data_IF_928984243817
#
_entry.id   IF_928984243817
#
_cell.length_a   1.000
_cell.length_b   1.000
_cell.length_c   1.000
_cell.angle_alpha   90.00
_cell.angle_beta   90.00
_cell.angle_gamma   90.00
#
_symmetry.space_group_name_H-M   'P 1'
#
loop_
_entity.id
_entity.type
_entity.pdbx_description
1 polymer ?
#
# COMPACT_ATOMS: atom_id res chain seq x y z
N UNK A 1 5.04 16.35 6.85
CA UNK A 1 4.04 15.12 7.67
C UNK A 1 5.28 13.78 7.66
N UNK A 2 4.66 13.44 8.87
CA UNK A 2 5.53 12.42 9.80
C UNK A 2 5.97 11.18 9.20
N UNK A 3 6.66 10.31 9.73
CA UNK A 3 6.80 8.80 9.01
C UNK A 3 5.24 8.25 9.20
N UNK A 4 4.74 7.15 8.72
CA UNK A 4 3.62 6.44 8.09
C UNK A 4 2.31 7.24 7.67
N UNK A 5 2.63 8.29 7.01
CA UNK A 5 1.69 9.17 6.64
C UNK A 5 1.90 8.88 4.81
N UNK A 6 0.47 8.66 4.70
CA UNK A 6 -0.07 8.50 3.11
C UNK A 6 -0.76 9.58 2.85
N UNK A 7 0.02 10.00 1.76
CA UNK A 7 0.00 11.54 1.10
C UNK A 7 -0.77 11.30 -0.86
N UNK A 8 -2.15 11.54 -1.02
CA UNK A 8 -2.91 12.09 -2.15
C UNK A 8 -2.36 13.19 -3.05
N UNK A 9 -1.80 13.27 -3.71
CA UNK A 9 -1.08 14.09 -5.06
C UNK A 9 -1.36 14.14 -6.10
N UNK A 10 -3.02 14.42 -6.12
CA UNK A 10 -3.43 14.20 -7.99
C UNK A 10 -2.89 15.20 -9.00
N UNK A 11 -3.31 15.15 -10.09
CA UNK A 11 -2.75 16.32 -10.99
C UNK A 11 -3.58 17.45 -10.82
N UNK A 12 -2.63 18.28 -11.22
CA UNK A 12 -2.66 20.16 -11.02
C UNK A 12 -2.02 20.47 -9.28
N UNK A 13 -2.31 19.23 -8.34
CA UNK A 13 -1.31 20.04 -7.07
C UNK A 13 0.10 20.22 -7.35
N UNK A 14 0.60 20.74 -6.45
CA UNK A 14 2.06 21.11 -6.40
C UNK A 14 2.33 20.95 -5.22
N UNK A 15 4.09 20.80 -5.07
CA UNK A 15 4.46 20.64 -3.23
C UNK A 15 5.62 20.91 -3.47
N UNK A 16 6.69 21.17 -2.51
CA UNK A 16 7.78 21.44 -2.49
C UNK A 16 8.26 20.39 -1.29
N UNK A 17 8.65 19.36 -1.68
CA UNK A 17 9.26 18.32 -0.64
C UNK A 17 10.43 19.18 0.11
N UNK A 18 10.53 18.50 1.58
CA UNK A 18 11.90 18.92 2.08
C UNK A 18 11.88 18.11 3.46
N UNK A 19 12.95 18.27 4.25
CA UNK A 19 12.85 17.15 5.81
C UNK A 19 14.76 17.90 5.68
N UNK A 20 14.44 18.58 7.40
CA UNK A 20 15.88 18.73 8.16
C UNK A 20 16.67 17.07 7.88
N UNK A 21 15.94 16.40 8.65
CA UNK A 21 16.81 14.73 9.07
C UNK A 21 16.50 14.32 8.31
N UNK A 22 16.50 14.54 6.78
CA UNK A 22 16.57 13.19 6.13
C UNK A 22 14.93 12.04 5.72
N UNK A 23 14.63 11.57 5.25
CA UNK A 23 13.59 10.42 4.85
C UNK A 23 13.98 9.83 3.68
N UNK A 24 12.53 8.48 4.09
CA UNK A 24 12.80 7.69 3.05
C UNK A 24 10.77 8.14 2.56
N UNK A 25 10.83 7.91 1.54
CA UNK A 25 9.44 7.81 0.60
C UNK A 25 9.60 6.40 -0.24
N UNK A 26 8.09 5.92 -0.18
CA UNK A 26 7.56 5.27 -1.44
C UNK A 26 6.87 6.30 -2.60
N UNK A 27 7.12 6.24 -3.47
CA UNK A 27 6.64 7.31 -4.87
C UNK A 27 5.63 6.06 -5.69
N UNK A 28 4.78 6.45 -6.01
CA UNK A 28 3.73 6.21 -7.22
C UNK A 28 3.90 7.54 -8.10
N UNK A 29 4.32 7.14 -9.25
CA UNK A 29 3.99 8.21 -10.72
C UNK A 29 2.99 7.78 -11.52
N UNK A 30 2.54 8.63 -12.40
CA UNK A 30 1.71 8.24 -13.84
C UNK A 30 0.56 7.42 -12.96
N UNK A 31 -0.21 7.37 -11.82
CA UNK A 31 -1.07 6.57 -11.28
C UNK A 31 -2.49 7.36 -11.28
N UNK A 32 -2.68 8.57 -11.30
CA UNK A 32 -3.88 9.19 -11.15
C UNK A 32 -4.88 8.86 -12.88
N UNK A 33 -5.73 9.20 -12.62
CA UNK A 33 -6.66 9.38 -13.95
C UNK A 33 -6.31 11.36 -14.09
N UNK A 34 -6.53 11.22 -14.39
CA UNK A 34 -5.90 12.88 -15.58
C UNK A 34 -6.97 13.82 -14.48
N UNK A 35 -8.14 13.62 -14.72
CA UNK A 35 -9.25 13.98 -13.56
C UNK A 35 -9.48 14.28 -12.63
N UNK A 36 -8.63 13.33 -11.88
CA UNK A 36 -8.52 13.04 -10.33
C UNK A 36 -8.24 14.40 -9.58
N UNK A 37 -8.66 15.24 -8.45
CA UNK A 37 -8.68 16.17 -8.22
C UNK A 37 -8.82 16.05 -6.37
N UNK A 38 -8.64 14.76 -5.96
CA UNK A 38 -9.34 14.16 -5.00
C UNK A 38 -7.62 14.33 -3.89
N UNK A 39 -7.39 14.90 -3.25
CA UNK A 39 -6.49 15.55 -2.75
C UNK A 39 -6.23 15.28 -0.92
N UNK A 40 -5.44 14.78 -0.70
CA UNK A 40 -5.15 14.61 1.36
C UNK A 40 -4.16 13.81 1.28
N UNK A 41 -3.95 14.15 3.03
CA UNK A 41 -2.87 13.22 3.91
C UNK A 41 -4.23 12.85 5.33
N UNK A 42 -3.14 11.00 5.25
CA UNK A 42 -3.50 10.25 6.59
C UNK A 42 -2.87 9.85 7.30
N UNK A 43 -2.84 9.84 8.57
CA UNK A 43 -1.76 9.23 9.35
C UNK A 43 -2.38 7.92 9.43
N UNK A 44 -1.71 6.58 8.73
CA UNK A 44 -1.96 5.37 8.33
C UNK A 44 -2.63 4.60 9.07
N UNK A 45 -2.05 4.69 10.33
CA UNK A 45 -2.78 4.36 11.87
C UNK A 45 -3.80 4.73 12.66
N UNK A 46 -3.83 6.29 11.91
CA UNK A 46 -4.87 6.32 13.33
C UNK A 46 -6.56 6.07 11.93
N UNK A 47 -6.12 5.12 11.19
CA UNK A 47 -7.47 4.95 10.02
C UNK A 47 -7.68 2.79 10.87
N UNK A 48 -6.69 2.24 11.41
CA UNK A 48 -6.46 1.21 11.76
C UNK A 48 -8.02 0.92 12.28
N UNK A 49 -8.81 0.08 12.13
CA UNK A 49 -9.91 -1.08 12.85
C UNK A 49 -9.33 -2.08 13.62
N UNK A 50 -10.29 -2.85 15.12
CA UNK A 50 -10.10 -3.48 15.72
C UNK A 50 -9.40 -5.02 14.80
N UNK A 51 -8.11 -5.41 15.02
CA UNK A 51 -7.99 -6.97 14.46
C UNK A 51 -9.20 -7.94 13.95
N UNK A 52 -9.15 -8.37 12.80
CA UNK A 52 -10.15 -9.80 12.91
C UNK A 52 -8.96 -11.31 12.36
N UNK A 53 -8.83 -12.04 13.03
CA UNK A 53 -8.07 -13.09 12.93
C UNK A 53 -6.23 -12.75 12.93
N UNK A 54 -6.29 -11.73 13.91
CA UNK A 54 -4.90 -11.28 13.92
C UNK A 54 -4.67 -9.94 13.07
N UNK A 55 -5.26 -9.32 12.16
CA UNK A 55 -5.38 -8.56 11.14
C UNK A 55 -6.06 -7.13 11.31
N UNK A 56 -5.58 -6.13 11.60
CA UNK A 56 -5.97 -4.77 11.71
C UNK A 56 -5.97 -4.17 10.02
N UNK A 57 -7.23 -3.64 9.86
CA UNK A 57 -7.03 -3.10 8.22
C UNK A 57 -7.54 -1.20 8.66
N UNK A 58 -6.86 -0.60 8.00
CA UNK A 58 -6.84 0.86 7.62
C UNK A 58 -7.48 1.13 6.25
N UNK A 59 -8.21 1.35 5.73
CA UNK A 59 -8.87 1.73 4.25
C UNK A 59 -8.19 3.07 4.47
N UNK A 60 -7.64 3.25 3.41
CA UNK A 60 -6.76 4.59 3.23
C UNK A 60 -7.26 5.63 1.86
N UNK A 61 -7.69 5.28 0.83
CA UNK A 61 -8.61 5.51 -0.38
C UNK A 61 -9.26 4.12 -0.89
N UNK A 62 -10.54 4.35 -1.13
CA UNK A 62 -11.28 3.54 -2.01
C UNK A 62 -12.22 4.54 -3.59
N UNK A 63 -11.84 3.89 -4.69
CA UNK A 63 -12.48 4.43 -5.73
C UNK A 63 -12.70 3.51 -6.67
N UNK A 64 -13.31 3.69 -7.59
CA UNK A 64 -13.77 2.84 -8.78
C UNK A 64 -12.55 1.60 -9.65
N UNK A 65 -11.33 2.34 -9.48
CA UNK A 65 -10.45 1.75 -10.07
C UNK A 65 -9.68 1.01 -8.84
N UNK A 66 -9.22 1.68 -7.93
CA UNK A 66 -8.18 1.25 -6.99
C UNK A 66 -8.37 0.95 -5.39
N UNK A 67 -8.26 0.52 -4.59
CA UNK A 67 -8.59 0.15 -3.33
C UNK A 67 -7.17 0.43 -2.55
N UNK A 68 -6.84 1.44 -1.61
CA UNK A 68 -5.41 1.29 -0.96
C UNK A 68 -5.51 1.24 0.61
N UNK A 69 -5.04 -0.02 1.01
CA UNK A 69 -4.83 -0.25 2.75
C UNK A 69 -3.88 -0.19 3.35
N UNK A 70 -3.87 -0.06 4.50
CA UNK A 70 -2.83 -0.22 5.82
C UNK A 70 -3.15 -1.24 6.80
N UNK A 71 -2.56 -2.82 6.60
CA UNK A 71 -2.49 -3.20 7.42
C UNK A 71 -1.59 -4.01 8.59
N UNK A 72 -1.59 -4.14 9.90
CA UNK A 72 -1.33 -4.45 11.07
C UNK A 72 -1.65 -6.21 10.74
N UNK A 73 -0.01 -7.06 10.74
CA UNK A 73 -0.32 -8.32 10.80
C UNK A 73 0.30 -8.90 11.83
N UNK A 74 -0.62 -10.13 12.90
CA UNK A 74 -0.17 -10.34 13.98
C UNK A 74 0.86 -11.61 13.61
N UNK A 75 1.90 -11.67 14.63
CA UNK A 75 3.16 -13.12 14.33
C UNK A 75 2.31 -14.01 13.73
N UNK A 76 2.51 -14.32 12.89
CA UNK A 76 1.82 -15.87 12.02
C UNK A 76 -0.06 -15.71 11.71
N UNK A 77 0.09 -14.55 11.60
CA UNK A 77 -1.61 -14.25 10.93
C UNK A 77 -1.14 -14.11 9.39
N UNK A 78 -2.14 -14.94 8.71
CA UNK A 78 -2.44 -14.55 7.29
C UNK A 78 -3.29 -13.81 6.53
N UNK A 79 -2.89 -12.91 5.69
CA UNK A 79 -3.79 -11.99 4.64
C UNK A 79 -4.17 -12.42 3.63
N UNK A 80 -5.10 -12.88 3.30
CA UNK A 80 -5.49 -13.15 1.66
C UNK A 80 -6.32 -12.22 0.93
N UNK A 81 -6.18 -11.80 -0.04
CA UNK A 81 -6.69 -10.62 -1.15
C UNK A 81 -6.55 -11.15 -2.52
N UNK A 82 -8.10 -11.37 -2.98
CA UNK A 82 -8.58 -11.61 -3.93
C UNK A 82 -8.19 -10.24 -4.96
N UNK A 83 -7.68 -10.37 -6.61
CA UNK A 83 -6.93 -9.07 -6.71
C UNK A 83 -6.98 -9.09 -8.39
N UNK A 84 -8.42 -9.23 -8.73
CA UNK A 84 -8.93 -9.23 -10.07
C UNK A 84 -8.07 -8.31 -11.21
N UNK A 85 -8.06 -7.40 -10.30
CA UNK A 85 -7.13 -5.93 -11.32
C UNK A 85 -5.77 -5.97 -10.63
N UNK A 86 -5.11 -6.89 -10.21
CA UNK A 86 -3.88 -6.55 -9.43
C UNK A 86 -3.39 -5.93 -8.56
N UNK A 87 -2.77 -6.56 -7.89
CA UNK A 87 -1.86 -5.46 -6.18
C UNK A 87 -0.50 -5.61 -6.51
N UNK A 88 -0.22 -4.87 -5.44
CA UNK A 88 1.07 -4.21 -5.25
C UNK A 88 1.05 -4.29 -3.50
N UNK A 89 2.25 -4.91 -3.17
CA UNK A 89 2.19 -4.80 -1.59
C UNK A 89 3.87 -4.17 -1.48
N UNK A 90 4.18 -2.91 -0.09
CA UNK A 90 5.25 -2.52 0.28
C UNK A 90 5.21 -3.06 2.01
N UNK A 91 6.52 -4.01 2.31
CA UNK A 91 6.30 -4.07 3.74
C UNK A 91 7.07 -3.30 4.30
N UNK A 92 6.29 -2.34 5.20
CA UNK A 92 6.66 -1.09 6.26
C UNK A 92 7.50 -1.30 6.87
N UNK A 93 7.43 -2.78 7.66
CA UNK A 93 8.11 -3.53 9.46
C UNK A 93 7.52 -4.56 9.10
N UNK A 94 8.73 -5.32 10.20
CA UNK A 94 8.39 -6.38 9.83
C UNK A 94 8.79 -7.44 8.40
N UNK A 95 8.14 -8.35 8.26
CA UNK A 95 8.96 -9.50 7.42
C UNK A 95 7.12 -10.63 6.93
N UNK A 96 7.36 -10.77 5.81
CA UNK A 96 6.13 -11.52 5.29
C UNK A 96 6.50 -12.82 4.72
N UNK A 97 5.83 -13.90 4.53
CA UNK A 97 6.25 -15.25 3.83
C UNK A 97 4.91 -14.82 2.37
N UNK A 98 5.61 -14.56 1.05
CA UNK A 98 4.45 -14.99 0.02
C UNK A 98 5.25 -16.18 -1.02
N UNK A 99 4.66 -17.40 -1.16
CA UNK A 99 4.81 -18.43 -1.76
C UNK A 99 6.35 -19.02 -0.84
N UNK A 100 7.04 -19.02 -2.12
CA UNK A 100 8.63 -19.31 -1.51
C UNK A 100 9.19 -18.33 -0.62
N UNK A 101 9.10 -16.91 -1.19
CA UNK A 101 10.06 -15.94 -0.86
C UNK A 101 9.69 -15.32 0.72
N UNK A 102 10.17 -14.16 0.79
CA UNK A 102 10.06 -13.55 2.22
C UNK A 102 10.74 -12.37 2.22
N UNK A 103 9.44 -11.27 2.33
CA UNK A 103 9.84 -10.11 2.26
C UNK A 103 10.42 -9.26 3.47
N UNK A 104 11.44 -8.97 3.57
CA UNK A 104 11.53 -7.94 4.91
C UNK A 104 11.32 -6.40 4.86
N UNK A 105 11.50 -5.53 5.71
CA UNK A 105 11.36 -3.90 5.47
C UNK A 105 11.70 -3.61 4.27
N UNK A 106 10.82 -2.74 3.68
CA UNK A 106 11.14 -2.15 2.53
C UNK A 106 10.75 -2.97 1.39
N UNK A 107 10.75 -4.31 1.26
CA UNK A 107 10.60 -5.74 0.21
C UNK A 107 9.34 -4.95 -0.32
N UNK A 108 9.09 -5.03 -1.86
CA UNK A 108 7.78 -4.73 -2.59
C UNK A 108 7.75 -6.20 -3.32
N UNK A 109 6.53 -5.95 -3.31
CA UNK A 109 5.97 -6.80 -4.26
C UNK A 109 4.61 -6.76 -5.30
N UNK A 110 4.90 -7.14 -6.67
CA UNK A 110 3.63 -6.83 -7.54
C UNK A 110 3.00 -8.30 -8.06
N UNK A 111 1.90 -8.21 -7.84
CA UNK A 111 1.12 -9.59 -8.66
C UNK A 111 0.30 -9.21 -9.65
N UNK A 112 0.09 -9.61 -11.13
CA UNK A 112 -0.69 -9.48 -11.99
C UNK A 112 -1.87 -9.53 -11.93
N UNK A 113 -2.50 -9.19 -12.94
CA UNK A 113 -3.99 -9.34 -13.01
C UNK A 113 -4.15 -10.89 -12.43
N UNK A 114 -5.53 -10.85 -11.48
CA UNK A 114 -6.35 -12.36 -11.00
C UNK A 114 -5.26 -12.93 -10.24
N UNK A 115 -4.32 -12.82 -9.99
CA UNK A 115 -4.01 -13.81 -8.98
C UNK A 115 -3.49 -13.49 -7.63
N UNK A 116 -4.48 -14.00 -6.93
CA UNK A 116 -4.54 -13.66 -5.38
C UNK A 116 -3.17 -13.65 -4.48
N UNK A 117 -3.18 -12.50 -3.77
CA UNK A 117 -2.24 -12.25 -2.33
C UNK A 117 -2.44 -13.33 -1.08
N UNK A 118 -1.46 -14.18 -1.31
CA UNK A 118 -1.32 -14.79 0.00
C UNK A 118 -0.42 -14.20 1.22
N UNK A 119 -0.35 -13.51 1.96
CA UNK A 119 0.75 -13.43 2.60
C UNK A 119 0.94 -13.96 3.94
N UNK A 120 1.14 -14.08 4.51
CA UNK A 120 1.98 -14.71 6.15
C UNK A 120 2.71 -13.43 7.01
N UNK A 121 2.49 -13.26 8.35
CA UNK A 121 3.42 -12.67 9.08
C UNK A 121 4.32 -13.87 9.66
N UNK A 122 6.06 -13.41 9.56
CA UNK A 122 7.00 -14.20 10.59
C UNK A 122 6.57 -13.72 11.50
N UNK A 123 7.32 -14.62 12.80
CA UNK A 123 7.71 -13.59 14.17
C UNK A 123 7.94 -12.45 14.06
N UNK A 124 7.26 -11.66 15.21
CA UNK A 124 7.66 -10.19 14.97
C UNK A 124 6.32 -9.13 14.28
N UNK A 125 5.58 -9.97 13.29
CA UNK A 125 4.47 -9.57 13.18
C UNK A 125 4.67 -8.26 11.57
N UNK A 126 3.78 -7.91 10.96
CA UNK A 126 3.93 -7.33 10.12
C UNK A 126 3.66 -5.54 9.54
N UNK A 127 3.80 -4.43 8.86
CA UNK A 127 2.85 -3.92 8.50
C UNK A 127 2.94 -3.71 7.18
N UNK A 128 1.78 -3.83 6.47
CA UNK A 128 1.87 -3.40 4.96
C UNK A 128 1.02 -2.80 4.30
N UNK A 129 1.57 -2.08 3.66
CA UNK A 129 1.05 -0.59 2.51
C UNK A 129 0.35 -1.77 1.36
N UNK A 130 -0.69 -1.63 0.90
CA UNK A 130 -1.28 -2.20 -0.31
C UNK A 130 -2.15 -1.99 -0.89
N UNK A 131 -1.87 -1.65 -2.48
CA UNK A 131 -2.94 -1.14 -3.47
C UNK A 131 -3.22 -2.30 -4.26
N UNK A 132 -4.96 -2.25 -4.46
CA UNK A 132 -5.24 -3.78 -5.34
C UNK A 132 -6.25 -2.57 -6.51
N UNK A 133 -6.43 -3.39 -7.94
CA UNK A 133 -7.66 -2.85 -8.56
C UNK A 133 -6.72 -2.21 -9.51
N UNK A 134 -5.78 -1.24 -9.54
CA UNK A 134 -4.81 0.02 -10.32
C UNK A 134 -4.44 -0.45 -10.88
N UNK A 135 -3.81 -1.93 -11.52
CA UNK A 135 -2.79 -2.20 -12.74
C UNK A 135 -3.92 -2.91 -14.25
N UNK A 136 -5.33 -2.91 -13.84
CA UNK A 136 -6.15 -2.34 -14.61
C UNK A 136 -5.97 -1.02 -16.05
N UNK A 137 -5.59 -0.19 -15.09
CA UNK A 137 -5.71 1.32 -15.09
C UNK A 137 -4.22 1.76 -15.64
N UNK A 138 -3.05 0.91 -15.22
CA UNK A 138 -1.69 1.06 -15.37
C UNK A 138 -1.26 1.55 -16.91
N UNK A 139 -0.87 2.61 -17.40
CA UNK A 139 -0.06 3.02 -18.45
C UNK A 139 1.58 3.74 -18.30
N UNK A 140 2.06 3.50 -19.64
CA UNK A 140 3.26 3.71 -19.47
C UNK A 140 3.05 5.47 -20.07
N UNK A 141 4.19 6.05 -19.03
CA UNK A 141 4.21 7.66 -19.65
C UNK A 141 3.99 7.63 -20.60
N UNK A 142 3.53 9.00 -21.73
CA UNK A 142 3.66 8.77 -22.94
C UNK A 142 4.68 9.64 -22.94
N UNK A 143 5.44 9.16 -24.47
CA UNK A 143 6.82 9.63 -24.86
C UNK A 143 6.66 10.60 -25.86
#
# INVERSE_FOLDING_TARGET
FPAGTYVRKPPTTAHTPGSDSGWTIFVKLWQFDPNDRNQFHKRMVDELTSPVDGVATATLHEDAQEVVTYRHLDAGATLTIDAPGGIEMLVIDGSVAVASDTLGKHGWLRLPEGEALVASARPGGAKLWIKSGHLLYAKAPGV
#
